data_IF_025411241067
#
_entry.id   IF_025411241067
#
_cell.length_a   1.000
_cell.length_b   1.000
_cell.length_c   1.000
_cell.angle_alpha   90.00
_cell.angle_beta   90.00
_cell.angle_gamma   90.00
#
_symmetry.space_group_name_H-M   'P 1'
#
loop_
_entity.id
_entity.type
_entity.pdbx_description
1 polymer ?
#
# COMPACT_ATOMS: atom_id res chain seq x y z
N UNK A 1 18.40 -26.56 20.13
CA UNK A 1 18.86 -25.21 20.05
C UNK A 1 18.19 -24.86 18.56
N UNK A 2 17.24 -23.91 18.74
CA UNK A 2 16.80 -23.55 17.40
C UNK A 2 17.47 -22.69 16.93
N UNK A 3 17.38 -22.76 15.81
CA UNK A 3 17.95 -21.97 14.07
C UNK A 3 16.72 -21.22 13.56
N UNK A 4 16.76 -20.33 13.42
CA UNK A 4 15.68 -19.11 13.09
C UNK A 4 15.86 -18.66 11.61
N UNK A 5 15.03 -18.30 10.59
CA UNK A 5 15.44 -17.45 9.78
C UNK A 5 14.08 -16.88 9.29
N UNK A 6 13.45 -15.68 9.27
CA UNK A 6 12.56 -14.75 9.31
C UNK A 6 13.11 -13.96 7.96
N UNK A 7 12.41 -13.87 6.79
CA UNK A 7 11.43 -13.08 5.93
C UNK A 7 10.65 -12.41 5.53
N UNK A 8 10.31 -11.73 4.46
CA UNK A 8 9.29 -11.18 3.48
C UNK A 8 8.98 -12.60 2.68
N UNK A 9 7.75 -12.99 2.51
CA UNK A 9 7.36 -14.03 1.30
C UNK A 9 7.77 -13.84 0.08
N UNK A 10 7.74 -12.30 0.04
CA UNK A 10 8.39 -11.57 -1.61
C UNK A 10 8.83 -10.86 -1.48
N UNK A 11 10.02 -10.42 -2.23
CA UNK A 11 10.93 -8.67 -2.49
C UNK A 11 10.89 -8.53 -3.85
N UNK A 12 10.40 -7.43 -4.39
CA UNK A 12 10.00 -7.05 -6.06
C UNK A 12 11.21 -6.12 -6.12
N UNK A 13 11.65 -6.30 -6.99
CA UNK A 13 12.58 -5.48 -7.78
C UNK A 13 12.91 -5.05 -9.25
N UNK A 14 12.73 -4.00 -9.79
CA UNK A 14 12.85 -4.19 -11.37
C UNK A 14 12.18 -2.88 -11.50
N UNK A 15 12.60 -2.38 -13.06
CA UNK A 15 12.39 -0.96 -13.80
C UNK A 15 11.04 -1.39 -14.18
N UNK A 16 10.13 -0.04 -14.01
CA UNK A 16 8.42 0.08 -14.04
C UNK A 16 7.32 -0.68 -13.26
N UNK A 17 8.18 -1.03 -11.93
CA UNK A 17 7.45 -2.21 -11.30
C UNK A 17 6.61 -1.54 -10.79
N UNK A 18 6.10 -0.18 -10.51
CA UNK A 18 4.98 0.57 -10.40
C UNK A 18 3.41 0.19 -10.82
N UNK A 19 4.08 -0.05 -12.85
CA UNK A 19 2.94 -0.23 -13.66
C UNK A 19 2.35 -1.58 -13.91
N UNK A 20 2.95 -2.44 -12.60
CA UNK A 20 3.18 -3.91 -12.92
C UNK A 20 2.53 -4.06 -11.56
N UNK A 21 2.17 -3.16 -10.56
CA UNK A 21 2.34 -3.56 -9.03
C UNK A 21 0.97 -4.59 -8.44
N UNK A 22 -0.37 -4.53 -9.26
CA UNK A 22 -1.24 -5.12 -9.28
C UNK A 22 -0.99 -6.74 -9.29
N UNK A 23 -0.11 -7.32 -10.19
CA UNK A 23 0.47 -8.39 -10.22
C UNK A 23 1.00 -9.23 -9.05
N UNK A 24 1.85 -8.67 -8.26
CA UNK A 24 2.42 -9.12 -6.67
C UNK A 24 1.49 -8.71 -5.45
N UNK A 25 0.32 -7.97 -5.67
CA UNK A 25 -0.94 -8.53 -5.01
C UNK A 25 -2.32 -9.69 -5.17
N UNK A 26 -1.75 -10.29 -3.85
CA UNK A 26 -3.10 -11.73 -4.29
C UNK A 26 -4.49 -11.10 -4.93
N UNK A 27 -5.03 -12.02 -5.95
CA UNK A 27 -5.94 -12.07 -6.26
C UNK A 27 -7.40 -11.48 -5.64
N UNK A 28 -7.53 -12.53 -4.44
CA UNK A 28 -8.25 -12.25 -3.39
C UNK A 28 -8.61 -11.22 -2.40
N UNK A 29 -7.64 -10.21 -2.84
CA UNK A 29 -7.15 -8.54 -1.93
C UNK A 29 -7.52 -7.91 -3.22
N UNK A 30 -8.81 -7.57 -3.55
CA UNK A 30 -9.09 -6.00 -4.49
C UNK A 30 -9.32 -4.98 -3.91
N UNK A 31 -9.66 -4.54 -2.78
CA UNK A 31 -9.59 -3.37 -2.20
C UNK A 31 -8.53 -3.00 -1.79
N UNK A 32 -7.97 -2.18 -2.18
CA UNK A 32 -6.07 -1.65 -1.23
C UNK A 32 -6.31 -0.41 -0.48
N UNK A 33 -5.90 -0.36 0.62
CA UNK A 33 -5.62 1.12 1.37
C UNK A 33 -4.02 1.48 0.97
N UNK A 34 -3.99 2.86 0.54
CA UNK A 34 -2.70 3.20 0.26
C UNK A 34 -2.78 4.04 1.18
N UNK A 35 -1.43 3.75 2.59
CA UNK A 35 -0.71 5.29 3.06
C UNK A 35 0.19 5.73 2.19
N UNK A 36 0.33 7.16 1.48
CA UNK A 36 0.94 7.62 0.84
C UNK A 36 1.70 8.99 1.57
N UNK A 37 2.86 9.61 1.16
CA UNK A 37 3.49 10.58 1.47
C UNK A 37 2.97 11.58 0.49
N UNK A 38 2.67 12.90 0.44
CA UNK A 38 1.98 13.53 -0.45
C UNK A 38 3.18 13.44 -1.31
N UNK A 39 4.43 14.42 -1.46
CA UNK A 39 5.83 13.95 -2.38
C UNK A 39 5.65 12.99 -3.14
N UNK A 40 5.62 11.73 -2.84
CA UNK A 40 6.43 10.47 -3.55
C UNK A 40 4.84 10.19 -4.34
N UNK A 41 3.59 10.95 -3.45
CA UNK A 41 2.59 10.31 -4.22
C UNK A 41 2.02 11.02 -5.61
N UNK A 42 2.59 12.28 -5.47
CA UNK A 42 2.34 13.00 -6.86
C UNK A 42 3.57 12.46 -8.15
N UNK A 43 4.25 11.83 -7.43
CA UNK A 43 5.19 11.22 -8.81
C UNK A 43 4.62 10.39 -9.20
N UNK A 44 4.24 9.57 -8.40
CA UNK A 44 3.38 7.70 -8.61
C UNK A 44 2.33 7.66 -8.87
N UNK A 45 1.68 8.16 -8.38
CA UNK A 45 0.05 8.35 -8.76
C UNK A 45 -0.64 7.42 -10.09
N UNK A 46 0.03 8.59 -10.91
CA UNK A 46 -0.32 8.19 -12.25
C UNK A 46 -0.31 6.90 -12.54
N UNK A 47 0.61 6.29 -12.66
CA UNK A 47 0.76 4.98 -12.74
C UNK A 47 0.32 3.77 -11.98
N UNK A 48 0.46 4.01 -10.52
CA UNK A 48 -0.17 3.08 -9.99
C UNK A 48 -1.87 3.19 -9.78
N UNK A 49 -2.43 4.04 -9.60
CA UNK A 49 -3.65 4.53 -9.85
C UNK A 49 -4.16 3.56 -11.58
N UNK A 50 -3.78 4.06 -12.40
CA UNK A 50 -3.59 3.18 -13.83
C UNK A 50 -3.90 1.58 -13.18
N UNK A 51 -2.61 0.83 -12.96
CA UNK A 51 -2.65 0.25 -12.98
C UNK A 51 -3.36 -0.89 -11.76
N UNK A 52 -4.33 -0.29 -11.21
CA UNK A 52 -5.18 -0.67 -10.46
C UNK A 52 -6.68 -0.72 -11.29
N UNK A 53 -7.09 0.65 -11.80
CA UNK A 53 -8.21 0.50 -13.05
C UNK A 53 -8.09 -0.42 -13.74
N UNK A 54 -7.19 -0.26 -14.39
CA UNK A 54 -6.68 -1.30 -15.76
C UNK A 54 -7.46 -3.05 -15.46
N UNK A 55 -7.00 -3.57 -13.73
CA UNK A 55 -7.20 -4.83 -13.45
C UNK A 55 -8.03 -4.84 -12.51
N UNK A 56 -9.37 -4.17 -12.00
CA UNK A 56 -10.36 -4.19 -11.61
C UNK A 56 -10.38 -4.52 -9.68
N UNK A 57 -9.41 -3.01 -9.45
CA UNK A 57 -9.02 -3.13 -8.06
C UNK A 57 -9.72 -1.97 -7.73
N UNK A 58 -10.49 -2.18 -6.80
CA UNK A 58 -10.78 -0.76 -5.67
C UNK A 58 -9.87 -0.53 -4.73
N UNK A 59 -9.35 0.83 -4.70
CA UNK A 59 -8.56 1.38 -3.60
C UNK A 59 -9.17 2.88 -3.02
N UNK A 60 -8.67 3.21 -1.71
CA UNK A 60 -8.70 4.10 -1.14
C UNK A 60 -7.11 4.90 -0.78
N UNK A 61 -6.87 6.17 -1.02
CA UNK A 61 -5.68 6.88 -0.90
C UNK A 61 -5.78 8.10 0.27
N UNK A 62 -4.99 7.76 1.56
CA UNK A 62 -4.74 8.03 2.52
C UNK A 62 -3.42 9.08 2.68
N UNK A 63 -3.03 10.31 2.87
CA UNK A 63 -1.88 10.91 3.19
C UNK A 63 -1.27 10.52 4.21
N UNK A 64 -0.38 10.52 4.29
CA UNK A 64 0.52 10.06 5.46
C UNK A 64 0.98 11.44 5.39
N UNK A 65 1.16 11.85 7.07
CA UNK A 65 1.51 12.99 7.90
C UNK A 65 2.77 12.90 7.92
N UNK A 66 3.77 12.52 7.37
CA UNK A 66 5.14 11.99 7.75
C UNK A 66 6.06 11.77 9.37
N UNK A 67 5.26 11.24 10.06
CA UNK A 67 5.41 10.73 11.66
C UNK A 67 4.64 9.62 12.06
N UNK A 68 5.63 8.31 12.07
CA UNK A 68 4.89 7.66 12.44
C UNK A 68 4.75 7.30 14.18
N UNK A 69 3.59 8.07 14.25
CA UNK A 69 3.07 8.26 15.92
C UNK A 69 1.99 7.46 16.03
N UNK A 70 1.54 6.81 17.37
CA UNK A 70 0.49 6.61 17.66
C UNK A 70 -0.80 7.77 17.63
N UNK A 71 -0.65 9.12 17.42
CA UNK A 71 -1.48 9.98 17.15
C UNK A 71 -1.74 9.98 15.74
N UNK A 72 -0.89 9.80 14.77
CA UNK A 72 -1.19 9.52 13.41
C UNK A 72 -1.88 8.48 13.00
N UNK A 73 -1.44 7.07 13.50
CA UNK A 73 -2.35 5.37 13.37
C UNK A 73 -3.30 6.08 13.49
N UNK A 74 -3.72 6.60 14.54
CA UNK A 74 -6.06 6.94 15.13
C UNK A 74 -5.67 7.54 13.97
N UNK A 75 -5.34 8.64 13.31
CA UNK A 75 -5.92 9.34 12.67
C UNK A 75 -6.35 8.54 11.54
N UNK A 76 -5.40 7.97 10.84
CA UNK A 76 -5.50 7.11 9.72
C UNK A 76 -6.53 6.30 9.59
N UNK A 77 -6.62 5.66 10.65
CA UNK A 77 -7.48 4.09 11.09
C UNK A 77 -9.23 4.78 11.54
N UNK A 78 -8.89 5.52 12.34
CA UNK A 78 -10.66 6.44 12.37
C UNK A 78 -11.43 7.28 11.07
N UNK A 79 -10.14 7.54 10.36
CA UNK A 79 -10.85 7.98 9.14
C UNK A 79 -10.98 7.54 8.09
N UNK A 80 -10.67 5.95 7.65
CA UNK A 80 -10.76 4.62 7.10
C UNK A 80 -11.89 3.52 7.77
N UNK A 81 -12.90 4.12 7.31
CA UNK A 81 -14.22 3.69 8.17
C UNK A 81 -14.13 2.29 8.86
N UNK A 82 -14.13 2.62 9.86
CA UNK A 82 -13.61 1.07 10.91
C UNK A 82 -13.00 -0.03 10.48
N UNK A 83 -11.77 0.21 10.73
CA UNK A 83 -10.85 -1.10 10.93
C UNK A 83 -10.63 -1.10 12.43
N UNK A 84 -11.33 -1.86 12.97
CA UNK A 84 -11.17 -1.89 14.25
C UNK A 84 -10.12 -3.35 14.26
N UNK A 85 -8.60 -3.35 15.26
CA UNK A 85 -8.09 -4.09 15.47
C UNK A 85 -8.22 -5.29 16.39
#
# INVERSE_FOLDING_TARGET
>A
MIKSLIAPSKYVQGSGIWSQIHKYIPSTKRNIFMLVDVFIFEKAKKTICKSFEENDFKYTIHKFGGESSTKEVERITKGSGSIMF
#
